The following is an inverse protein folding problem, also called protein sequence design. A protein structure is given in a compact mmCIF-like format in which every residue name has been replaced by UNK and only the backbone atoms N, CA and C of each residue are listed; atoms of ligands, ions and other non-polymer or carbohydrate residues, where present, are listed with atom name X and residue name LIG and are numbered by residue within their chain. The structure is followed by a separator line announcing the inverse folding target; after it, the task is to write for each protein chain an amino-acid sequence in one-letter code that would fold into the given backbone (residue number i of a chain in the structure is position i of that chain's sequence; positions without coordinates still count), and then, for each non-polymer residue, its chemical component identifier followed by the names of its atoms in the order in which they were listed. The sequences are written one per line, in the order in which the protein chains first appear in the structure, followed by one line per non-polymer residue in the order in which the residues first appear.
data_IF_767955632090
#
_entry.id   IF_767955632090
#
_cell.length_a   1.000
_cell.length_b   1.000
_cell.length_c   1.000
_cell.angle_alpha   90.00
_cell.angle_beta   90.00
_cell.angle_gamma   90.00
#
_symmetry.space_group_name_H-M   'P 1'
#
loop_
_entity.id
_entity.type
_entity.pdbx_description
1 polymer ?
#
# COMPACT_ATOMS: atom_id res chain seq x y z
N UNK A 1 -25.19 -22.80 44.09
CA UNK A 1 -24.62 -23.02 42.55
C UNK A 1 -24.19 -21.74 41.75
N UNK A 2 -23.51 -21.22 42.54
CA UNK A 2 -22.72 -19.64 41.94
C UNK A 2 -21.55 -20.27 40.67
N UNK A 3 -21.64 -20.21 39.43
CA UNK A 3 -20.41 -19.58 38.98
C UNK A 3 -19.91 -18.81 38.09
N UNK A 4 -19.27 -17.75 38.76
CA UNK A 4 -18.92 -16.32 38.12
C UNK A 4 -18.14 -17.00 37.12
N UNK A 5 -18.50 -16.22 35.82
CA UNK A 5 -17.43 -16.25 34.76
C UNK A 5 -16.42 -15.09 35.21
N UNK A 6 -15.40 -15.35 35.80
CA UNK A 6 -13.95 -14.48 35.97
C UNK A 6 -13.58 -13.46 34.07
N UNK A 7 -14.22 -12.57 34.75
CA UNK A 7 -13.57 -11.41 33.40
C UNK A 7 -12.10 -11.54 33.30
N UNK A 8 -11.68 -11.82 32.05
CA UNK A 8 -10.33 -11.94 31.81
C UNK A 8 -9.63 -10.19 31.70
N UNK A 9 -9.47 -9.52 32.09
CA UNK A 9 -8.74 -8.25 32.09
C UNK A 9 -7.37 -8.60 32.37
N UNK A 10 -6.61 -9.19 31.43
CA UNK A 10 -4.97 -9.13 31.39
C UNK A 10 -4.62 -9.29 29.85
N UNK A 11 -4.57 -8.30 29.22
CA UNK A 11 -2.85 -8.62 28.19
C UNK A 11 -3.06 -7.35 27.19
N UNK A 12 -3.85 -6.05 27.04
CA UNK A 12 -3.51 -4.95 26.36
C UNK A 12 -2.33 -4.60 27.21
N UNK A 13 -1.20 -4.66 27.43
CA UNK A 13 0.28 -4.00 27.92
C UNK A 13 1.67 -4.11 26.86
N UNK A 14 1.24 -3.83 25.85
CA UNK A 14 2.68 -3.28 25.00
C UNK A 14 2.48 -2.97 23.82
N UNK A 15 2.21 -2.01 23.62
CA UNK A 15 2.60 -0.74 22.98
C UNK A 15 3.32 -0.29 23.22
N UNK A 16 5.13 -0.24 22.96
CA UNK A 16 5.70 0.11 22.99
C UNK A 16 6.34 1.28 22.04
N UNK A 17 6.74 2.44 22.11
CA UNK A 17 7.14 3.56 21.02
C UNK A 17 7.88 2.55 20.29
N UNK A 18 7.57 3.16 19.22
CA UNK A 18 8.46 3.09 17.78
C UNK A 18 9.66 2.28 18.08
N UNK A 19 10.53 1.27 17.85
CA UNK A 19 11.53 0.89 18.97
C UNK A 19 12.74 0.94 17.75
N UNK A 20 13.68 2.49 18.68
CA UNK A 20 14.78 2.61 17.71
C UNK A 20 15.36 0.98 17.40
N UNK A 21 15.62 0.73 15.86
CA UNK A 21 15.82 0.02 15.13
C UNK A 21 17.31 -0.72 15.00
N UNK A 22 17.90 -2.13 15.08
CA UNK A 22 19.34 -1.61 14.77
C UNK A 22 19.91 -1.20 13.56
N UNK A 23 21.06 -0.29 12.75
CA UNK A 23 21.51 0.08 11.58
C UNK A 23 21.60 -1.24 10.74
N UNK A 24 20.81 -0.89 9.48
CA UNK A 24 20.73 -1.80 8.83
C UNK A 24 22.48 -1.97 7.93
N UNK A 25 22.28 -2.78 7.05
CA UNK A 25 23.34 -3.49 6.31
C UNK A 25 24.25 -2.48 5.53
N UNK A 26 25.33 -1.86 5.31
CA UNK A 26 26.45 -0.70 5.30
C UNK A 26 26.07 -0.37 3.94
N UNK A 27 25.24 -0.54 2.98
CA UNK A 27 24.63 -0.29 1.84
C UNK A 27 22.69 0.11 1.78
N UNK A 28 22.05 1.07 2.36
CA UNK A 28 20.34 0.92 2.54
C UNK A 28 19.77 0.53 1.71
N UNK A 29 19.72 -0.72 1.38
CA UNK A 29 18.24 -1.49 1.16
C UNK A 29 17.44 -2.00 1.89
N UNK A 30 16.32 -1.95 1.56
CA UNK A 30 14.93 -2.36 2.48
C UNK A 30 15.11 -3.97 2.34
N UNK A 31 15.78 -4.27 3.57
CA UNK A 31 15.60 -5.62 4.05
C UNK A 31 13.95 -6.44 4.06
N UNK A 32 13.78 -7.37 3.05
CA UNK A 32 12.49 -8.04 2.98
C UNK A 32 11.92 -8.37 4.44
N UNK A 33 12.37 -8.95 5.45
CA UNK A 33 12.74 -9.08 6.31
C UNK A 33 11.99 -8.08 7.74
N UNK A 34 12.41 -6.89 7.12
CA UNK A 34 11.53 -5.88 7.67
C UNK A 34 10.28 -5.43 7.25
N UNK A 35 9.24 -5.88 6.45
CA UNK A 35 8.05 -5.87 6.15
C UNK A 35 7.84 -6.27 7.47
N UNK A 36 6.57 -5.16 7.71
CA UNK A 36 5.54 -4.89 8.78
C UNK A 36 4.08 -5.30 7.78
N UNK A 37 3.45 -6.54 9.06
CA UNK A 37 2.02 -6.75 8.27
C UNK A 37 0.85 -5.53 9.37
N UNK A 38 0.27 -4.39 8.49
CA UNK A 38 -0.71 -3.79 8.98
C UNK A 38 -1.68 -4.61 9.58
N UNK A 39 -1.98 -4.93 10.46
CA UNK A 39 -3.38 -5.27 11.45
C UNK A 39 -4.93 -4.93 11.37
N UNK A 40 -5.26 -5.68 11.27
CA UNK A 40 -7.07 -5.20 11.15
C UNK A 40 -7.41 -4.04 12.86
N UNK A 41 -7.39 -3.02 12.17
CA UNK A 41 -8.01 -2.07 13.12
C UNK A 41 -6.79 -0.87 13.27
N UNK A 42 -5.51 -1.30 12.48
CA UNK A 42 -4.46 -0.25 12.84
C UNK A 42 -4.43 0.71 11.89
N UNK A 43 -5.10 0.67 10.86
CA UNK A 43 -5.40 1.41 10.30
C UNK A 43 -5.93 2.97 10.69
N UNK A 44 -7.04 2.57 11.26
CA UNK A 44 -7.91 3.33 12.17
C UNK A 44 -7.00 3.78 13.49
N UNK A 45 -5.89 3.66 13.75
CA UNK A 45 -5.46 4.18 14.72
C UNK A 45 -4.57 5.68 15.10
N UNK A 46 -5.07 6.44 15.64
CA UNK A 46 -4.22 7.85 15.42
C UNK A 46 -2.63 7.68 15.42
N UNK A 47 -2.19 6.43 15.78
CA UNK A 47 -0.53 6.62 15.48
C UNK A 47 -0.45 6.38 14.26
N UNK A 48 -1.25 5.67 13.38
CA UNK A 48 -0.61 5.43 12.29
C UNK A 48 -1.42 6.43 11.16
N UNK A 49 -2.73 7.26 11.46
CA UNK A 49 -2.97 8.48 10.84
C UNK A 49 -1.39 9.46 10.50
N UNK A 50 -0.50 9.66 11.56
CA UNK A 50 0.69 10.76 11.55
C UNK A 50 1.80 10.21 10.47
N UNK A 51 1.93 8.68 10.06
CA UNK A 51 2.57 8.18 8.91
C UNK A 51 1.80 8.21 7.74
N UNK A 52 0.37 7.82 7.49
CA UNK A 52 -0.34 8.17 6.33
C UNK A 52 -2.11 8.63 6.42
N UNK A 53 -1.60 9.92 6.19
CA UNK A 53 -2.71 10.61 6.44
C UNK A 53 -4.24 10.05 5.78
N UNK A 54 -4.42 9.75 4.70
CA UNK A 54 -5.19 8.57 4.15
C UNK A 54 -5.65 7.27 5.31
N UNK A 55 -4.50 6.66 5.42
CA UNK A 55 -4.78 6.03 6.14
C UNK A 55 -4.55 4.39 5.62
N UNK A 56 -4.05 4.73 4.40
CA UNK A 56 -3.40 3.37 3.80
C UNK A 56 -2.75 2.61 3.96
N UNK A 57 -1.82 1.56 3.28
CA UNK A 57 -0.73 0.67 3.26
C UNK A 57 -0.96 0.92 1.17
N UNK A 58 0.31 0.87 0.89
CA UNK A 58 2.14 0.62 1.70
C UNK A 58 2.35 2.07 2.11
N UNK A 59 3.13 2.36 3.04
CA UNK A 59 4.01 3.22 4.02
C UNK A 59 5.20 2.75 3.83
N UNK A 60 6.42 3.61 3.74
CA UNK A 60 8.16 3.05 4.03
C UNK A 60 7.90 4.41 5.12
N UNK A 61 9.01 4.01 6.02
CA UNK A 61 10.04 4.34 7.22
C UNK A 61 11.22 4.20 6.60
N UNK A 62 12.42 5.07 6.36
CA UNK A 62 13.35 4.64 5.92
C UNK A 62 13.99 6.04 6.86
N UNK A 63 14.91 5.36 7.86
CA UNK A 63 15.37 6.29 8.84
C UNK A 63 14.39 7.49 9.43
N UNK A 64 13.50 7.19 9.40
CA UNK A 64 12.58 8.53 9.61
C UNK A 64 12.38 9.38 8.38
N UNK A 65 12.68 8.82 7.10
CA UNK A 65 12.20 9.31 6.27
C UNK A 65 10.59 8.55 5.72
N UNK A 66 9.25 9.13 5.85
CA UNK A 66 8.43 8.58 5.71
C UNK A 66 7.30 8.64 4.49
N UNK A 67 7.17 7.57 3.80
CA UNK A 67 6.76 7.81 2.47
C UNK A 67 5.64 6.85 1.98
N UNK A 68 4.27 7.27 1.77
CA UNK A 68 3.23 7.22 1.85
C UNK A 68 2.69 6.92 0.26
N UNK A 69 2.02 6.61 -0.23
CA UNK A 69 1.03 6.36 -2.11
C UNK A 69 1.93 5.27 -2.29
N UNK A 70 1.46 3.94 -2.83
CA UNK A 70 2.43 3.28 -3.89
C UNK A 70 3.07 3.42 -4.95
N UNK A 71 2.60 4.53 -5.70
CA UNK A 71 3.41 5.09 -6.62
C UNK A 71 4.91 6.16 -6.15
N UNK A 72 4.14 6.78 -5.29
CA UNK A 72 5.73 7.21 -4.49
C UNK A 72 6.84 6.79 -3.85
N UNK A 73 6.22 5.46 -3.56
CA UNK A 73 6.41 4.83 -2.48
C UNK A 73 8.09 3.79 -3.10
N UNK A 74 7.57 3.28 -4.77
CA UNK A 74 8.25 2.79 -5.66
C UNK A 74 9.56 3.72 -6.29
N UNK A 75 8.64 5.18 -6.60
CA UNK A 75 9.83 6.27 -6.57
C UNK A 75 10.66 6.26 -6.10
N UNK A 76 10.47 6.88 -4.82
CA UNK A 76 11.30 6.84 -3.72
C UNK A 76 12.41 5.90 -3.54
N UNK A 77 12.16 4.23 -4.01
CA UNK A 77 12.94 3.41 -3.97
C UNK A 77 14.40 3.65 -5.21
N UNK A 78 13.40 3.77 -6.36
CA UNK A 78 14.11 3.78 -7.58
C UNK A 78 15.13 4.90 -7.44
N UNK A 79 14.47 6.14 -6.86
CA UNK A 79 15.86 7.00 -6.82
C UNK A 79 16.98 6.87 -5.76
N UNK A 80 16.08 5.73 -4.29
CA UNK A 80 17.71 5.44 -3.85
C UNK A 80 18.27 4.79 -3.91
N UNK A 81 17.78 3.92 -4.76
CA UNK A 81 18.59 2.76 -5.56
C UNK A 81 20.07 3.19 -6.32
N UNK A 82 19.44 4.48 -7.03
CA UNK A 82 19.88 5.09 -8.39
C UNK A 82 20.07 3.85 -9.30
N UNK A 83 18.97 2.82 -9.99
CA UNK A 83 19.71 1.90 -11.27
C UNK A 83 18.58 2.00 -11.42
N UNK A 84 17.34 2.17 -11.26
CA UNK A 84 15.83 1.62 -11.62
C UNK A 84 15.44 3.45 -12.57
N UNK A 85 16.12 4.67 -12.49
CA UNK A 85 15.39 5.17 -12.86
C UNK A 85 16.57 5.71 -13.91
N UNK A 86 16.44 6.16 -15.22
CA UNK A 86 17.23 7.00 -16.28
C UNK A 86 17.67 8.12 -15.77
N UNK A 87 19.19 8.70 -15.89
CA UNK A 87 19.54 9.67 -15.64
C UNK A 87 19.33 10.84 -16.34
N UNK A 88 18.93 10.65 -17.35
CA UNK A 88 18.42 11.63 -18.09
C UNK A 88 16.94 12.15 -18.08
N UNK A 89 16.58 13.24 -18.22
CA UNK A 89 15.52 14.48 -17.98
C UNK A 89 14.24 13.47 -18.54
N UNK A 90 14.65 13.47 -20.10
CA UNK A 90 13.62 12.27 -20.35
C UNK A 90 13.34 11.24 -20.22
N UNK A 91 13.93 10.60 -20.26
CA UNK A 91 13.96 8.95 -19.38
C UNK A 91 13.12 9.12 -18.26
N UNK A 92 13.33 9.98 -17.24
CA UNK A 92 13.04 10.11 -16.01
C UNK A 92 11.72 10.65 -15.80
N UNK A 93 11.46 11.44 -16.82
CA UNK A 93 9.89 12.29 -16.93
C UNK A 93 9.03 10.94 -17.57
N UNK A 94 9.58 10.00 -18.33
CA UNK A 94 8.93 8.66 -18.68
C UNK A 94 8.77 7.86 -17.60
N UNK A 95 9.28 7.62 -16.58
CA UNK A 95 8.96 6.68 -15.41
C UNK A 95 8.21 7.34 -14.83
N UNK A 96 8.20 8.77 -14.25
CA UNK A 96 7.72 9.60 -13.51
C UNK A 96 5.75 9.25 -14.27
N UNK A 97 5.93 9.87 -15.74
CA UNK A 97 4.68 9.17 -16.53
C UNK A 97 3.98 8.21 -16.26
N UNK A 98 4.54 6.89 -16.25
CA UNK A 98 4.45 5.47 -16.47
C UNK A 98 4.00 5.36 -14.72
N UNK A 99 4.36 5.69 -13.44
CA UNK A 99 4.18 5.42 -12.69
C UNK A 99 2.65 6.33 -12.16
N UNK A 100 2.60 7.48 -12.65
CA UNK A 100 1.03 8.42 -12.25
C UNK A 100 0.10 7.36 -13.47
N UNK A 101 0.49 7.03 -14.46
CA UNK A 101 -0.54 6.08 -15.25
C UNK A 101 -1.10 4.67 -14.39
N UNK A 102 0.20 4.16 -14.17
CA UNK A 102 -0.46 3.44 -13.42
C UNK A 102 -1.47 3.26 -12.04
N UNK A 103 -1.22 4.40 -11.22
CA UNK A 103 -2.53 4.27 -10.47
C UNK A 103 -3.73 5.17 -10.65
N UNK A 104 -3.71 6.15 -11.69
CA UNK A 104 -4.70 6.55 -12.05
C UNK A 104 -5.45 6.19 -13.50
N UNK A 105 -4.39 5.43 -13.89
CA UNK A 105 -5.52 4.69 -15.30
C UNK A 105 -5.60 3.55 -15.28
N UNK A 106 -4.38 2.53 -15.19
CA UNK A 106 -4.68 1.15 -15.16
C UNK A 106 -5.62 0.41 -13.58
N UNK A 107 -4.93 1.31 -12.36
CA UNK A 107 -5.60 0.64 -11.14
C UNK A 107 -6.79 0.76 -10.77
N UNK A 108 -7.61 1.67 -11.13
CA UNK A 108 -8.76 1.68 -10.99
C UNK A 108 -9.99 0.62 -11.49
N UNK A 109 -9.32 0.36 -12.93
CA UNK A 109 -10.54 -0.91 -13.72
C UNK A 109 -10.48 -1.97 -12.93
N UNK A 110 -8.90 -2.62 -12.27
CA UNK A 110 -8.36 -3.57 -12.27
C UNK A 110 -9.02 -3.90 -10.35
N UNK A 111 -8.49 -2.61 -9.76
CA UNK A 111 -9.52 -2.88 -8.40
C UNK A 111 -11.01 -2.89 -8.60
N UNK A 112 -11.51 -2.86 -9.22
CA UNK A 112 -12.78 -2.74 -9.71
C UNK A 112 -13.29 -4.73 -10.32
N UNK A 113 -12.36 -5.31 -11.07
CA UNK A 113 -12.46 -6.45 -11.51
C UNK A 113 -11.53 -7.29 -9.82
N UNK A 114 -11.22 -7.06 -9.08
CA UNK A 114 -11.03 -7.70 -7.39
C UNK A 114 -12.02 -7.33 -7.03
N UNK A 115 -12.55 -5.96 -6.79
CA UNK A 115 -13.55 -6.36 -5.83
C UNK A 115 -14.99 -6.97 -6.58
N UNK A 116 -15.03 -7.47 -7.55
CA UNK A 116 -16.16 -8.07 -8.32
C UNK A 116 -15.65 -9.96 -7.54
N UNK A 117 -14.17 -10.84 -7.62
CA UNK A 117 -13.29 -11.62 -7.47
C UNK A 117 -14.34 -11.59 -6.19
N UNK A 118 -13.47 -10.54 -5.17
CA UNK A 118 -13.75 -10.79 -3.92
C UNK A 118 -15.31 -10.58 -2.91
N UNK A 119 -16.41 -10.72 -4.00
CA UNK A 119 -17.56 -10.87 -3.84
C UNK A 119 -17.96 -9.40 -3.15
N UNK A 120 -17.38 -8.53 -2.87
CA UNK A 120 -17.70 -6.92 -2.16
C UNK A 120 -19.10 -6.33 -3.70
N UNK A 121 -19.00 -6.86 -4.12
CA UNK A 121 -19.91 -5.51 -5.56
C UNK A 121 -21.30 -6.44 -5.50
N UNK A 122 -21.52 -7.29 -4.49
CA UNK A 122 -23.02 -8.05 -4.42
C UNK A 122 -23.83 -8.48 -5.77
N UNK A 123 -24.60 -8.93 -5.48
CA UNK A 123 -25.71 -9.43 -6.89
C UNK A 123 -25.46 -8.82 -8.15
N UNK A 124 -25.14 -9.21 -9.01
CA UNK A 124 -24.85 -9.17 -10.47
C UNK A 124 -23.44 -8.32 -10.31
N UNK A 125 -22.79 -9.11 -9.76
CA UNK A 125 -21.08 -8.34 -10.13
C UNK A 125 -20.64 -9.25 -11.73
N UNK A 126 -20.96 -10.52 -11.74
CA UNK A 126 -21.00 -10.99 -12.69
C UNK A 126 -21.07 -10.29 -14.12
N UNK A 127 -22.35 -9.71 -14.20
CA UNK A 127 -22.74 -8.98 -15.20
C UNK A 127 -21.83 -7.57 -15.22
N UNK A 128 -21.73 -6.91 -14.15
CA UNK A 128 -20.63 -5.58 -14.38
C UNK A 128 -19.04 -6.38 -14.80
N UNK A 129 -18.65 -7.49 -14.50
CA UNK A 129 -17.43 -8.00 -14.48
C UNK A 129 -17.52 -7.48 -16.63
N UNK A 130 -18.45 -8.03 -17.64
CA UNK A 130 -18.38 -8.23 -18.56
C UNK A 130 -18.23 -6.55 -19.25
N UNK A 131 -19.03 -5.97 -18.36
CA UNK A 131 -19.21 -4.11 -18.70
C UNK A 131 -17.92 -3.73 -18.79
N UNK A 132 -16.99 -3.48 -17.52
CA UNK A 132 -15.81 -2.59 -17.35
C UNK A 132 -14.79 -3.81 -17.81
N UNK A 133 -14.66 -4.95 -18.62
CA UNK A 133 -13.62 -5.31 -19.14
C UNK A 133 -13.75 -4.84 -20.52
N UNK A 134 -14.93 -4.57 -21.07
CA UNK A 134 -15.58 -3.93 -22.57
C UNK A 134 -14.95 -2.54 -22.65
N UNK A 135 -15.32 -1.66 -21.29
CA UNK A 135 -15.25 -0.05 -20.66
C UNK A 135 -13.47 -0.30 -21.12
N UNK A 136 -12.83 -0.67 -20.54
CA UNK A 136 -11.30 -0.88 -20.35
C UNK A 136 -10.36 -1.44 -21.64
N UNK A 137 -11.49 -2.40 -22.31
CA UNK A 137 -10.67 -2.42 -23.40
C UNK A 137 -10.44 -1.73 -24.19
N UNK A 138 -12.20 -0.78 -24.41
CA UNK A 138 -12.20 0.31 -25.64
C UNK A 138 -11.33 1.47 -24.81
N UNK A 139 -11.05 1.71 -23.49
CA UNK A 139 -9.95 2.95 -23.35
C UNK A 139 -8.41 2.91 -23.93
N UNK A 140 -8.14 1.56 -23.15
CA UNK A 140 -7.18 0.95 -23.87
C UNK A 140 -6.09 0.57 -25.35
N UNK A 141 -7.44 0.28 -25.93
CA UNK A 141 -7.72 0.35 -27.53
C UNK A 141 -7.41 1.63 -28.43
N UNK A 142 -7.54 2.81 -27.62
CA UNK A 142 -7.57 3.88 -28.27
C UNK A 142 -6.25 5.16 -27.73
N UNK A 143 -5.39 4.37 -26.98
CA UNK A 143 -4.08 4.65 -26.79
C UNK A 143 -3.46 3.88 -27.66
#
# INVERSE_FOLDING_TARGET
MTRERQSTASAVSRAGPLSRRPAGPPHGWIDHRNIEWCNRGELDSPAYSRVSTFRQVPVIDDDGIIVAESGAVVLYLAEKAGKLIPADFTGRMEVVQWCFAAVTTVEPPLSGIDGIDAGMDGVGAAERRSCRRDSCCRSWRRC
#
